data_IF_039154117384
#
_entry.id   IF_039154117384
#
_cell.length_a   1.000
_cell.length_b   1.000
_cell.length_c   1.000
_cell.angle_alpha   90.00
_cell.angle_beta   90.00
_cell.angle_gamma   90.00
#
_symmetry.space_group_name_H-M   'P 1'
#
loop_
_entity.id
_entity.type
_entity.pdbx_description
1 polymer ?
#
# COMPACT_ATOMS: atom_id res chain seq x y z
N UNK A 1 -8.42 12.83 -33.82
CA UNK A 1 -9.07 13.28 -32.37
C UNK A 1 -7.66 12.65 -31.68
N UNK A 2 -6.75 13.92 -31.23
CA UNK A 2 -5.40 13.21 -30.99
C UNK A 2 -5.61 12.78 -29.28
N UNK A 3 -5.39 11.05 -29.22
CA UNK A 3 -5.12 10.20 -27.32
C UNK A 3 -3.67 10.57 -27.79
N UNK A 4 -3.27 11.68 -26.68
CA UNK A 4 -1.89 12.56 -26.51
C UNK A 4 -2.37 13.39 -24.88
N UNK A 5 -2.60 12.52 -24.36
CA UNK A 5 -2.80 12.46 -22.61
C UNK A 5 -2.36 11.08 -21.99
N UNK A 6 -2.11 10.05 -22.05
CA UNK A 6 -1.76 8.88 -22.00
C UNK A 6 -0.37 8.81 -21.34
N UNK A 7 0.90 9.60 -21.89
CA UNK A 7 2.27 9.65 -21.74
C UNK A 7 2.41 10.31 -20.28
N UNK A 8 1.94 11.14 -19.88
CA UNK A 8 2.47 12.28 -18.74
C UNK A 8 1.45 11.51 -17.84
N UNK A 9 0.18 10.56 -17.76
CA UNK A 9 0.01 10.41 -16.69
C UNK A 9 -0.22 8.71 -16.84
N UNK A 10 0.88 8.03 -17.63
CA UNK A 10 0.90 6.65 -17.39
C UNK A 10 1.79 5.84 -16.01
N UNK A 11 1.96 6.26 -15.32
CA UNK A 11 2.32 5.25 -13.97
C UNK A 11 1.54 3.93 -13.64
N UNK A 12 2.30 3.19 -12.89
CA UNK A 12 1.92 1.85 -12.26
C UNK A 12 1.20 2.75 -10.68
N UNK A 13 0.14 1.76 -10.12
CA UNK A 13 -0.04 2.55 -8.84
C UNK A 13 0.69 2.68 -7.96
N UNK A 14 2.05 1.63 -7.80
CA UNK A 14 2.74 2.25 -7.20
C UNK A 14 3.73 3.11 -7.25
N UNK A 15 4.24 3.70 -8.69
CA UNK A 15 5.08 4.44 -8.64
C UNK A 15 3.85 6.09 -8.14
N UNK A 16 2.63 6.11 -8.97
CA UNK A 16 1.51 7.32 -8.85
C UNK A 16 1.38 7.43 -6.95
N UNK A 17 1.70 6.65 -6.26
CA UNK A 17 1.87 6.38 -4.88
C UNK A 17 2.60 7.02 -4.22
N UNK A 18 3.85 6.49 -4.66
CA UNK A 18 5.28 7.42 -4.33
C UNK A 18 5.38 8.67 -4.76
N UNK A 19 5.04 9.00 -5.69
CA UNK A 19 5.07 10.37 -6.41
C UNK A 19 4.22 11.55 -5.63
N UNK A 20 2.96 11.08 -5.10
CA UNK A 20 2.41 11.50 -4.23
C UNK A 20 2.81 11.58 -2.70
N UNK A 21 3.68 10.76 -2.28
CA UNK A 21 4.64 10.83 -1.13
C UNK A 21 5.58 11.64 -1.32
N UNK A 22 5.87 11.90 -2.10
CA UNK A 22 7.36 12.82 -2.10
C UNK A 22 6.73 13.78 -2.45
N UNK A 23 5.73 14.33 -2.91
CA UNK A 23 5.45 15.76 -3.49
C UNK A 23 4.16 16.12 -2.49
N UNK A 24 3.31 15.43 -1.82
CA UNK A 24 2.09 15.95 -0.99
C UNK A 24 2.62 16.65 0.19
N UNK A 25 1.59 16.98 1.20
CA UNK A 25 1.90 17.49 2.31
C UNK A 25 2.95 16.89 2.89
N UNK A 26 4.16 17.31 3.77
CA UNK A 26 4.87 16.37 4.18
C UNK A 26 3.99 15.91 6.15
N UNK A 27 3.14 16.76 6.61
CA UNK A 27 2.36 16.34 7.87
C UNK A 27 1.23 15.11 7.48
N UNK A 28 0.77 15.40 6.23
CA UNK A 28 -0.27 14.43 5.67
C UNK A 28 -0.12 13.45 5.39
N UNK A 29 1.28 13.42 4.66
CA UNK A 29 1.99 12.27 4.42
C UNK A 29 2.33 10.98 5.57
N UNK A 30 3.09 12.24 6.79
CA UNK A 30 2.97 11.56 8.11
C UNK A 30 2.22 11.00 8.90
N UNK A 31 1.63 11.52 9.10
CA UNK A 31 0.02 10.45 9.29
C UNK A 31 -0.31 10.05 8.75
N UNK A 32 -0.49 9.56 7.31
CA UNK A 32 -0.83 8.72 6.68
C UNK A 32 0.11 7.56 6.75
N UNK A 33 1.31 7.59 6.90
CA UNK A 33 2.48 6.57 7.01
C UNK A 33 2.17 6.24 8.69
N UNK A 34 2.38 7.20 9.96
CA UNK A 34 1.83 6.52 10.88
C UNK A 34 0.84 5.48 10.79
N UNK A 35 -0.47 5.94 10.77
CA UNK A 35 -1.40 4.99 10.56
C UNK A 35 -1.29 3.94 9.61
N UNK A 36 -0.50 3.72 8.60
CA UNK A 36 -0.16 2.54 7.84
C UNK A 36 0.81 1.32 9.36
N UNK A 37 1.28 2.10 9.74
CA UNK A 37 1.93 1.25 10.76
C UNK A 37 1.30 0.44 11.80
N UNK A 38 0.53 1.72 12.34
CA UNK A 38 -0.52 1.33 13.20
C UNK A 38 -1.30 0.29 13.11
N UNK A 39 -1.64 0.48 11.93
CA UNK A 39 -2.70 -0.81 11.51
C UNK A 39 -1.70 -2.20 11.01
N UNK A 40 -0.42 -2.03 10.84
CA UNK A 40 0.40 -3.36 10.77
C UNK A 40 0.34 -4.18 11.85
N UNK A 41 0.97 -3.06 12.75
CA UNK A 41 1.09 -3.62 14.48
C UNK A 41 -0.13 -4.20 15.27
N UNK A 42 -1.59 -3.61 14.81
CA UNK A 42 -2.69 -4.10 14.86
C UNK A 42 -3.10 -5.39 14.52
N UNK A 43 -2.73 -5.61 13.22
CA UNK A 43 -3.11 -6.81 12.46
C UNK A 43 -1.92 -8.10 13.04
N UNK A 44 -0.40 -7.88 13.31
CA UNK A 44 0.34 -8.04 13.60
C UNK A 44 -0.01 -8.98 15.18
N UNK A 45 -0.64 -8.12 15.96
CA UNK A 45 -0.84 -8.30 17.32
C UNK A 45 -2.25 -9.29 17.55
N UNK A 46 -3.02 -8.91 16.58
CA UNK A 46 -4.48 -10.03 16.04
C UNK A 46 -3.97 -11.11 15.83
N UNK A 47 -3.34 -11.32 14.79
CA UNK A 47 -2.81 -12.98 14.22
C UNK A 47 -1.92 -13.88 15.59
N UNK A 48 -1.44 -13.07 15.90
CA UNK A 48 -0.77 -13.52 17.24
C UNK A 48 -1.45 -14.23 18.52
N UNK A 49 -2.28 -13.23 18.98
CA UNK A 49 -3.11 -13.34 19.92
C UNK A 49 -4.01 -14.30 19.63
N UNK A 50 -4.43 -14.12 18.79
CA UNK A 50 -6.31 -14.73 18.04
C UNK A 50 -5.55 -16.55 17.27
N UNK A 51 -5.16 -16.50 16.08
CA UNK A 51 -4.70 -17.64 15.83
C UNK A 51 -3.15 -17.94 16.45
N UNK A 52 -2.48 -17.53 17.23
CA UNK A 52 -1.04 -18.47 17.42
C UNK A 52 -0.26 -18.69 17.02
N UNK A 53 -0.81 -17.56 15.50
CA UNK A 53 0.99 -17.92 14.59
C UNK A 53 1.87 -17.02 14.82
N UNK A 54 3.25 -17.46 14.29
CA UNK A 54 4.45 -16.97 14.05
C UNK A 54 4.14 -15.84 12.61
N UNK A 55 3.71 -14.61 12.95
CA UNK A 55 3.27 -13.89 11.38
C UNK A 55 4.59 -13.30 11.13
N UNK A 56 6.07 -13.30 11.57
CA UNK A 56 7.33 -13.28 10.58
C UNK A 56 6.74 -14.61 9.80
N UNK A 57 6.86 -15.83 10.39
CA UNK A 57 7.33 -16.72 9.27
C UNK A 57 6.11 -17.23 8.35
N UNK A 58 4.45 -16.90 8.81
CA UNK A 58 3.49 -17.05 7.78
C UNK A 58 3.83 -15.85 6.68
N UNK A 59 4.06 -14.84 6.87
CA UNK A 59 4.14 -14.09 6.07
C UNK A 59 5.41 -13.99 4.84
N UNK A 60 6.18 -14.73 5.55
CA UNK A 60 7.92 -15.45 4.54
C UNK A 60 7.34 -16.11 3.76
N UNK A 61 6.50 -17.11 3.84
CA UNK A 61 5.64 -18.17 3.14
C UNK A 61 4.82 -17.89 2.07
N UNK A 62 4.46 -16.83 2.58
CA UNK A 62 3.16 -15.87 1.17
C UNK A 62 4.14 -14.94 0.18
N UNK A 63 5.15 -14.71 0.80
CA UNK A 63 6.13 -13.66 -0.45
C UNK A 63 6.78 -14.52 -0.87
N UNK A 64 7.19 -15.51 -0.61
CA UNK A 64 8.29 -16.41 -1.55
C UNK A 64 7.45 -17.79 -2.22
N UNK A 65 5.99 -17.89 -1.85
CA UNK A 65 5.22 -18.80 -2.85
C UNK A 65 4.88 -17.88 -4.04
N UNK A 66 5.37 -18.92 -5.02
CA UNK A 66 5.47 -17.88 -6.37
C UNK A 66 3.65 -18.18 -6.75
N UNK A 67 2.74 -19.37 -6.02
CA UNK A 67 1.83 -19.40 -6.47
C UNK A 67 0.56 -18.83 -6.27
N UNK A 68 1.25 -17.45 -5.09
CA UNK A 68 0.54 -16.56 -4.28
C UNK A 68 0.52 -15.08 -5.20
N UNK A 69 1.51 -14.84 -5.52
CA UNK A 69 2.64 -13.98 -6.21
C UNK A 69 1.42 -13.25 -7.13
N UNK A 70 0.89 -13.65 -7.85
CA UNK A 70 -0.19 -12.40 -8.57
C UNK A 70 -1.37 -11.97 -7.59
N UNK A 71 -1.43 -12.60 -6.78
CA UNK A 71 -2.86 -12.45 -5.70
C UNK A 71 -1.87 -11.11 -5.15
N UNK A 72 -0.83 -11.44 -4.37
CA UNK A 72 -0.01 -10.53 -3.54
C UNK A 72 0.51 -8.84 -4.65
N UNK A 73 0.47 -9.38 -5.75
CA UNK A 73 0.55 -8.15 -6.92
C UNK A 73 -0.20 -7.73 -6.51
N UNK A 74 -1.52 -7.97 -6.99
CA UNK A 74 -2.84 -7.43 -7.10
C UNK A 74 -3.19 -6.94 -5.88
N UNK A 75 -3.08 -7.43 -4.39
CA UNK A 75 -3.53 -6.76 -3.12
C UNK A 75 -2.55 -5.95 -3.13
N UNK A 76 -1.32 -5.46 -3.57
CA UNK A 76 -0.14 -4.54 -3.54
C UNK A 76 -0.92 -3.63 -4.02
N UNK A 77 -1.30 -3.29 -5.31
CA UNK A 77 -2.09 -2.28 -5.92
C UNK A 77 -2.88 -1.56 -5.58
N UNK A 78 -4.12 -2.21 -4.87
CA UNK A 78 -5.35 -2.25 -4.39
C UNK A 78 -4.66 -1.39 -3.32
N UNK A 79 -3.79 -1.60 -2.57
CA UNK A 79 -3.33 -0.88 -1.46
C UNK A 79 -2.87 0.78 -1.87
N UNK A 80 -1.84 0.57 -2.74
CA UNK A 80 -1.36 1.52 -3.29
C UNK A 80 -2.49 2.72 -3.64
N UNK A 81 -3.52 2.04 -4.61
CA UNK A 81 -4.85 3.08 -4.94
C UNK A 81 -5.38 3.55 -3.25
N UNK A 82 -5.57 2.56 -2.82
CA UNK A 82 -6.20 2.84 -1.27
C UNK A 82 -5.27 4.50 -0.93
N UNK A 83 -4.46 3.92 -0.16
CA UNK A 83 -3.35 5.09 0.32
C UNK A 83 -3.18 6.39 -0.29
N UNK A 84 -2.97 6.27 -1.23
CA UNK A 84 -2.99 7.50 -2.16
C UNK A 84 -4.51 7.97 -2.02
N UNK A 85 -5.58 7.49 -2.16
CA UNK A 85 -6.93 8.20 -2.01
C UNK A 85 -7.07 8.92 -0.58
N UNK A 86 -6.21 8.04 0.55
CA UNK A 86 -6.50 8.68 1.90
C UNK A 86 -6.01 10.35 1.96
N UNK A 87 -4.34 9.96 1.63
CA UNK A 87 -3.32 10.80 1.47
C UNK A 87 -3.89 12.12 0.38
N UNK A 88 -4.83 11.92 -0.82
CA UNK A 88 -5.12 13.48 -1.09
C UNK A 88 -6.09 13.36 -0.73
N UNK A 89 -7.46 12.97 0.00
CA UNK A 89 -8.51 13.55 0.54
C UNK A 89 -8.01 14.24 1.85
N UNK A 90 -7.05 14.36 2.40
CA UNK A 90 -6.32 14.81 3.57
C UNK A 90 -5.76 15.99 2.87
N UNK A 91 -5.40 16.34 2.31
CA UNK A 91 -5.07 17.68 1.30
C UNK A 91 -6.26 18.39 0.57
N UNK A 92 -7.35 18.23 0.49
CA UNK A 92 -8.55 18.92 0.47
C UNK A 92 -9.07 20.10 1.17
#
# INVERSE_FOLDING_TARGET
MYFEDDDVLGGTPKSRFLDIVFHANRNVVEGELENIMEWMAALELIIEQKCGLDVEKEVQQVLYDESKKKELENKLNSLYIEYMGKILSQSE
#
